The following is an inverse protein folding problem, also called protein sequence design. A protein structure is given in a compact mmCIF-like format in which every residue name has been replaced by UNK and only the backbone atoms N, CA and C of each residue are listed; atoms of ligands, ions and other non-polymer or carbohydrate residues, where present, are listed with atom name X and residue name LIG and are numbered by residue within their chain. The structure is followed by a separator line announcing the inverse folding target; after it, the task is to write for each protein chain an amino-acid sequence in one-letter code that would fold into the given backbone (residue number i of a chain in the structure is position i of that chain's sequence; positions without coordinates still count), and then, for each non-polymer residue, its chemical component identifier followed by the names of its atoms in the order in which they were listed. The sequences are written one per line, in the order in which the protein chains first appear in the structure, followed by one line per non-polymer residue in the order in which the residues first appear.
data_IF_646062745024
#
_entry.id   IF_646062745024
#
_cell.length_a   1.000
_cell.length_b   1.000
_cell.length_c   1.000
_cell.angle_alpha   90.00
_cell.angle_beta   90.00
_cell.angle_gamma   90.00
#
_symmetry.space_group_name_H-M   'P 1'
#
loop_
_entity.id
_entity.type
_entity.pdbx_description
1 polymer ?
#
# COMPACT_ATOMS: atom_id res chain seq x y z
N UNK A 1 -18.41 12.17 -9.65
CA UNK A 1 -17.07 12.20 -9.58
C UNK A 1 -15.87 12.58 -8.87
N UNK A 2 -16.26 13.64 -8.65
CA UNK A 2 -15.65 14.19 -7.43
C UNK A 2 -15.80 12.93 -6.14
N UNK A 3 -16.88 12.95 -5.57
CA UNK A 3 -17.01 11.95 -4.18
C UNK A 3 -16.00 10.62 -4.73
N UNK A 4 -16.04 9.96 -5.90
CA UNK A 4 -15.20 8.44 -5.61
C UNK A 4 -14.04 8.97 -5.41
N UNK A 5 -13.17 9.77 -5.99
CA UNK A 5 -11.97 10.45 -5.98
C UNK A 5 -11.88 11.00 -4.37
N UNK A 6 -12.57 11.31 -3.69
CA UNK A 6 -12.29 11.48 -1.97
C UNK A 6 -12.46 10.42 -1.83
N UNK A 7 -13.19 9.57 -1.76
CA UNK A 7 -13.16 7.53 -1.18
C UNK A 7 -11.79 7.35 -1.14
N UNK A 8 -11.51 7.44 -2.68
CA UNK A 8 -9.87 6.91 -3.14
C UNK A 8 -8.54 7.50 -2.14
N UNK A 9 -8.43 8.53 -1.93
CA UNK A 9 -7.81 9.68 -1.33
C UNK A 9 -8.03 8.96 0.26
N UNK A 10 -9.36 9.28 0.85
CA UNK A 10 -9.23 8.83 1.86
C UNK A 10 -8.23 7.11 2.22
N UNK A 11 -9.23 6.16 0.89
CA UNK A 11 -8.20 4.80 1.09
C UNK A 11 -6.70 5.15 1.21
N UNK A 12 -6.13 6.19 0.10
CA UNK A 12 -4.77 6.01 -0.05
C UNK A 12 -4.62 6.81 1.81
N UNK A 13 -4.99 7.36 2.21
CA UNK A 13 -4.47 8.03 3.52
C UNK A 13 -4.70 6.79 4.75
N UNK A 14 -5.60 6.12 4.57
CA UNK A 14 -5.92 5.00 5.21
C UNK A 14 -4.32 3.87 5.01
N UNK A 15 -4.18 3.79 3.76
CA UNK A 15 -3.08 3.08 3.77
C UNK A 15 -1.21 3.72 4.11
N UNK A 16 -1.53 5.00 4.14
CA UNK A 16 -0.39 5.85 4.69
C UNK A 16 -0.32 5.29 6.63
N UNK A 17 -1.13 5.53 7.10
CA UNK A 17 -1.80 5.58 8.79
C UNK A 17 -1.33 3.91 9.60
N UNK A 18 -1.79 2.82 8.26
CA UNK A 18 -1.39 1.54 8.72
C UNK A 18 -0.33 0.93 8.74
N UNK A 19 0.42 2.51 7.60
CA UNK A 19 1.87 1.61 7.01
C UNK A 19 2.70 2.40 8.23
N UNK A 20 2.59 3.27 8.09
CA UNK A 20 3.16 4.03 9.90
C UNK A 20 2.81 2.99 10.81
N UNK A 21 1.58 2.78 11.23
CA UNK A 21 1.18 1.88 12.38
C UNK A 21 2.21 0.58 12.22
N UNK A 22 2.78 -0.44 11.14
CA UNK A 22 3.12 -1.34 11.16
C UNK A 22 4.87 -0.94 11.38
N UNK A 23 5.20 0.54 10.68
CA UNK A 23 6.48 0.66 10.81
C UNK A 23 6.94 1.38 12.64
N UNK A 24 6.37 2.42 13.41
CA UNK A 24 6.40 2.83 14.54
C UNK A 24 5.81 1.92 15.29
N UNK A 25 4.95 1.09 15.80
CA UNK A 25 4.46 0.54 16.21
C UNK A 25 4.28 -1.42 16.41
N UNK A 26 5.14 -1.28 14.75
CA UNK A 26 5.79 -3.07 14.92
C UNK A 26 4.64 -3.97 15.21
N UNK A 27 3.25 -3.77 14.63
CA UNK A 27 2.28 -4.51 14.56
C UNK A 27 2.17 -5.45 13.58
N UNK A 28 2.93 -6.27 13.29
CA UNK A 28 3.14 -7.41 11.99
C UNK A 28 1.89 -7.89 11.78
N UNK A 29 1.73 -8.34 13.19
CA UNK A 29 0.14 -9.42 13.16
C UNK A 29 -1.27 -8.49 12.44
N UNK A 30 -0.82 -7.51 12.17
CA UNK A 30 -1.98 -6.90 11.16
C UNK A 30 -1.85 -7.28 9.84
N UNK A 31 -0.54 -7.76 9.21
CA UNK A 31 -0.53 -8.14 7.84
C UNK A 31 -0.95 -9.75 8.19
N UNK A 32 -1.54 -10.20 6.28
CA UNK A 32 -2.74 -10.92 6.47
C UNK A 32 -1.52 -12.27 6.25
N UNK A 33 0.07 -11.88 5.74
CA UNK A 33 0.74 -13.40 5.45
C UNK A 33 1.54 -13.33 6.83
N UNK A 34 1.22 -12.98 8.11
CA UNK A 34 1.94 -13.17 9.62
C UNK A 34 1.08 -14.69 9.96
N UNK A 35 2.42 -15.66 9.83
CA UNK A 35 2.23 -16.66 10.86
C UNK A 35 2.75 -16.59 11.87
N UNK A 36 1.96 -17.03 13.21
CA UNK A 36 2.12 -16.55 14.68
C UNK A 36 3.05 -17.82 14.79
N UNK A 37 3.26 -19.06 13.89
CA UNK A 37 3.96 -20.44 14.12
C UNK A 37 5.56 -20.22 13.79
N UNK A 38 5.59 -18.95 12.92
CA UNK A 38 7.13 -19.06 12.26
C UNK A 38 7.91 -17.83 12.84
N UNK A 39 9.09 -17.90 13.14
CA UNK A 39 10.39 -16.95 14.01
C UNK A 39 10.21 -16.14 12.46
N UNK A 40 10.40 -14.75 12.39
CA UNK A 40 10.67 -13.62 11.82
C UNK A 40 11.10 -13.31 12.90
N UNK A 41 12.20 -12.48 12.28
CA UNK A 41 12.71 -11.07 12.44
C UNK A 41 11.73 -9.84 12.42
N UNK A 42 10.90 -9.79 13.31
CA UNK A 42 9.49 -8.83 13.70
C UNK A 42 10.01 -7.21 13.51
N UNK A 43 11.40 -6.88 13.83
CA UNK A 43 11.75 -5.65 13.43
C UNK A 43 12.17 -5.21 12.32
N UNK A 44 13.05 -5.97 11.36
CA UNK A 44 13.29 -5.70 10.26
C UNK A 44 12.19 -5.60 9.11
N UNK A 45 11.00 -6.79 9.42
CA UNK A 45 9.69 -7.02 9.04
C UNK A 45 8.87 -6.04 9.46
N UNK A 46 8.67 -5.47 10.23
CA UNK A 46 8.11 -4.47 10.63
C UNK A 46 8.43 -3.20 9.94
N UNK A 47 9.60 -2.80 10.10
CA UNK A 47 10.14 -1.89 8.80
C UNK A 47 9.84 -1.57 7.65
N UNK A 48 10.43 -2.86 7.08
CA UNK A 48 10.22 -3.26 5.94
C UNK A 48 8.94 -3.12 4.88
N UNK A 49 7.82 -3.89 5.66
CA UNK A 49 6.29 -4.10 5.78
C UNK A 49 5.66 -2.62 5.40
N UNK A 50 5.93 -2.11 6.93
CA UNK A 50 5.82 -0.67 7.00
C UNK A 50 5.82 0.44 6.01
N UNK A 51 7.23 0.38 5.28
CA UNK A 51 7.71 1.53 4.95
C UNK A 51 7.40 1.26 3.26
N UNK A 52 6.99 -0.14 2.86
CA UNK A 52 6.15 -0.54 1.58
C UNK A 52 4.83 -0.07 1.25
N UNK A 53 4.15 -0.13 2.42
CA UNK A 53 2.89 -0.05 2.91
C UNK A 53 2.87 1.62 2.66
N UNK A 54 3.34 2.41 3.59
CA UNK A 54 3.69 3.79 2.84
C UNK A 54 3.98 4.36 2.01
N UNK A 55 4.51 3.31 1.07
CA UNK A 55 4.94 4.12 -0.18
C UNK A 55 3.75 4.03 -1.42
N UNK A 56 3.07 2.50 -1.25
CA UNK A 56 2.06 2.61 -1.56
C UNK A 56 0.93 3.13 -1.70
N UNK A 57 0.47 3.57 -0.17
CA UNK A 57 -0.42 5.18 -0.17
C UNK A 57 0.12 6.21 -0.42
N UNK A 58 1.34 6.51 -0.60
CA UNK A 58 1.68 7.87 -1.14
C UNK A 58 1.74 7.45 -2.67
N UNK A 59 2.21 6.88 -3.22
CA UNK A 59 2.13 6.59 -4.77
C UNK A 59 0.53 6.99 -5.01
N UNK A 60 -0.28 5.81 -4.89
CA UNK A 60 -1.86 6.05 -5.01
C UNK A 60 -2.44 7.39 -4.57
N UNK A 61 -1.96 8.27 -3.22
CA UNK A 61 -2.33 9.31 -2.66
C UNK A 61 -2.15 10.29 -4.05
N UNK A 62 -0.61 10.33 -4.77
CA UNK A 62 -0.18 11.02 -5.99
C UNK A 62 -0.84 10.83 -7.01
N UNK A 63 -1.62 9.32 -7.83
CA UNK A 63 -2.48 9.14 -8.68
C UNK A 63 -3.73 9.63 -8.22
N UNK A 64 -4.21 9.63 -7.40
CA UNK A 64 -5.66 10.14 -7.14
C UNK A 64 -5.71 11.79 -7.03
N UNK A 65 -4.56 12.47 -6.91
CA UNK A 65 -4.99 13.81 -6.54
C UNK A 65 -4.62 14.42 -8.38
N UNK A 66 -3.48 14.04 -9.30
CA UNK A 66 -3.53 13.71 -10.47
C UNK A 66 -4.63 13.52 -11.54
N UNK A 67 -5.43 12.61 -10.78
CA UNK A 67 -6.38 12.19 -11.97
C UNK A 67 -7.39 12.97 -11.69
N UNK A 68 -8.06 13.28 -10.59
CA UNK A 68 -9.03 14.35 -10.30
C UNK A 68 -8.68 15.37 -10.71
N UNK A 69 -7.10 15.91 -11.04
CA UNK A 69 -8.09 17.34 -11.82
C UNK A 69 -7.53 16.73 -13.59
N UNK A 70 -7.03 15.63 -14.11
CA UNK A 70 -7.12 15.08 -15.73
C UNK A 70 -8.84 14.37 -15.81
N UNK A 71 -9.83 13.73 -15.16
CA UNK A 71 -10.68 13.92 -15.05
C UNK A 71 -11.75 14.79 -15.61
N UNK A 72 -11.61 15.99 -14.78
CA UNK A 72 -12.45 17.59 -15.14
C UNK A 72 -12.16 17.79 -16.72
N UNK A 73 -10.97 17.49 -17.27
CA UNK A 73 -11.17 17.42 -18.70
C UNK A 73 -11.23 16.89 -19.89
N UNK A 74 -11.03 15.27 -19.75
CA UNK A 74 -11.34 14.24 -20.30
C UNK A 74 -11.74 13.16 -19.50
N UNK A 75 -12.99 12.17 -19.79
CA UNK A 75 -13.89 11.30 -18.98
C UNK A 75 -12.80 9.96 -19.40
N UNK A 76 -12.31 9.85 -20.30
CA UNK A 76 -11.19 8.78 -20.80
C UNK A 76 -10.10 8.63 -19.84
N UNK A 77 -9.69 9.64 -19.00
CA UNK A 77 -8.63 9.20 -18.43
C UNK A 77 -9.30 8.60 -17.09
N UNK A 78 -10.29 7.90 -17.22
CA UNK A 78 -10.91 7.11 -15.58
C UNK A 78 -10.36 5.68 -15.45
N UNK A 79 -10.09 5.34 -16.91
CA UNK A 79 -9.91 4.04 -17.15
C UNK A 79 -8.60 3.90 -17.36
N UNK A 80 -7.73 5.05 -17.67
CA UNK A 80 -6.41 4.63 -17.07
C UNK A 80 -6.51 5.15 -15.39
N UNK A 81 -6.50 5.76 -15.20
CA UNK A 81 -6.47 5.80 -13.58
C UNK A 81 -6.67 4.51 -12.77
N UNK A 82 -7.77 3.64 -13.29
CA UNK A 82 -8.19 2.33 -13.05
C UNK A 82 -7.48 1.59 -13.10
N UNK A 83 -6.35 1.53 -13.97
CA UNK A 83 -5.18 0.44 -14.43
C UNK A 83 -4.26 0.82 -13.56
N UNK A 84 -3.75 2.33 -13.90
CA UNK A 84 -2.63 2.64 -13.00
C UNK A 84 -2.83 2.37 -10.91
N UNK A 85 -3.68 2.57 -10.75
CA UNK A 85 -4.11 1.91 -9.28
C UNK A 85 -3.81 0.99 -9.28
N UNK A 86 -5.02 -0.12 -10.32
CA UNK A 86 -4.54 -1.65 -10.01
C UNK A 86 -3.22 -1.72 -9.75
N UNK A 87 -2.32 -1.50 -10.88
CA UNK A 87 -1.28 -2.03 -10.67
C UNK A 87 -0.14 -1.50 -9.65
N UNK A 88 -0.24 -0.34 -9.24
CA UNK A 88 0.17 0.24 -7.80
C UNK A 88 -0.04 -1.01 -6.70
N UNK A 89 -1.41 -1.20 -6.70
CA UNK A 89 -1.77 -2.58 -5.45
C UNK A 89 -1.14 -3.38 -5.81
N UNK A 90 -0.97 -4.19 -7.08
CA UNK A 90 -0.78 -5.56 -6.98
C UNK A 90 1.09 -4.86 -7.33
N UNK A 91 1.73 -4.56 -7.78
CA UNK A 91 3.36 -4.24 -7.93
C UNK A 91 3.53 -4.06 -6.30
N UNK A 92 2.82 -3.34 -5.33
CA UNK A 92 3.35 -3.23 -4.07
C UNK A 92 3.22 -4.51 -3.01
N UNK A 93 1.90 -5.09 -3.53
CA UNK A 93 1.47 -6.18 -2.86
C UNK A 93 2.14 -7.73 -2.99
N UNK A 94 2.88 -7.90 -4.42
CA UNK A 94 3.52 -8.74 -4.57
C UNK A 94 5.45 -8.24 -4.12
N UNK A 95 5.57 -7.10 -3.95
CA UNK A 95 7.18 -6.81 -3.25
C UNK A 95 7.05 -6.99 -1.96
N UNK A 96 5.91 -6.82 -1.33
CA UNK A 96 5.83 -6.91 0.21
C UNK A 96 5.83 -8.38 0.50
N UNK A 97 5.26 -9.01 -0.62
CA UNK A 97 5.35 -10.86 -0.16
C UNK A 97 6.51 -11.08 0.09
N UNK A 98 7.21 -10.43 -1.41
CA UNK A 98 8.70 -11.48 -1.97
C UNK A 98 9.67 -10.79 -0.63
N UNK A 99 9.73 -9.82 0.10
CA UNK A 99 10.33 -9.09 0.75
C UNK A 99 10.20 -10.08 2.22
N UNK A 100 8.93 -10.37 2.66
CA UNK A 100 8.38 -10.98 4.00
C UNK A 100 9.04 -12.01 3.41
N UNK A 101 8.97 -13.05 2.38
CA UNK A 101 9.76 -14.00 2.29
C UNK A 101 11.12 -14.48 2.45
N UNK A 102 11.90 -13.35 2.10
CA UNK A 102 13.22 -13.51 2.34
C UNK A 102 13.75 -12.84 3.86
N UNK A 103 13.04 -12.17 4.83
CA UNK A 103 12.78 -12.23 5.67
C UNK A 103 12.34 -12.88 7.08
N UNK A 104 12.05 -14.39 6.55
CA UNK A 104 11.55 -15.25 7.63
C UNK A 104 12.94 -16.20 7.43
N UNK A 105 13.05 -15.72 8.60
CA UNK A 105 14.43 -16.93 9.40
C UNK A 105 13.71 -18.81 9.08
N UNK A 106 14.74 -19.21 7.82
CA UNK A 106 14.38 -20.37 7.48
C UNK A 106 15.38 -21.17 9.06
N UNK A 107 14.50 -21.84 9.71
CA UNK A 107 14.94 -22.03 11.18
C UNK A 107 14.84 -23.96 10.26
#
# INVERSE_FOLDING_TARGET
MTLVFIIFIACSILFISLGIMVYKLKKIEILSYYDGTKKYDSDTLAKVAGKHLIYMGVWTLIIDVMFMFLCRIHFAFIFLFMISYCFVLVWYSVKVTKDIERFELKS
#
